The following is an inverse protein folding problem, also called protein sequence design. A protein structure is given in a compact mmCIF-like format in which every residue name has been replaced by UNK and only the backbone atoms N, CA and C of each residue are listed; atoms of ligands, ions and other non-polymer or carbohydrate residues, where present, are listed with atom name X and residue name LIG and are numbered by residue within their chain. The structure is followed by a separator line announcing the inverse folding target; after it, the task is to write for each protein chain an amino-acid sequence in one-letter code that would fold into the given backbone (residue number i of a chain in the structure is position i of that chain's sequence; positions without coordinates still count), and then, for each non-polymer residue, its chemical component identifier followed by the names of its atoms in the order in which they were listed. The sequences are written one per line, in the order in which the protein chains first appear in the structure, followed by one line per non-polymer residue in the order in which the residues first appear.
data_IF_260632957642
#
_entry.id   IF_260632957642
#
_cell.length_a   1.000
_cell.length_b   1.000
_cell.length_c   1.000
_cell.angle_alpha   90.00
_cell.angle_beta   90.00
_cell.angle_gamma   90.00
#
_symmetry.space_group_name_H-M   'P 1'
#
loop_
_entity.id
_entity.type
_entity.pdbx_description
1 polymer ?
#
# COMPACT_ATOMS: atom_id res chain seq x y z
N UNK A 1 -4.40 15.27 23.02
CA UNK A 1 -6.14 16.03 22.98
C UNK A 1 -6.80 15.44 22.11
N UNK A 2 -7.57 14.03 22.38
CA UNK A 2 -8.18 13.30 21.70
C UNK A 2 -9.54 13.73 21.37
N UNK A 3 -10.43 13.56 20.32
CA UNK A 3 -11.25 14.40 19.67
C UNK A 3 -12.80 14.20 20.23
N UNK A 4 -12.85 15.29 21.30
CA UNK A 4 -13.78 15.04 22.42
C UNK A 4 -14.79 15.48 21.39
N UNK A 5 -14.91 15.72 20.31
CA UNK A 5 -16.45 15.99 19.61
C UNK A 5 -16.81 14.46 18.78
N UNK A 6 -16.06 14.14 18.09
CA UNK A 6 -16.18 12.34 18.10
C UNK A 6 -17.28 11.69 18.74
N UNK A 7 -16.39 11.76 20.13
CA UNK A 7 -17.32 10.83 21.44
C UNK A 7 -18.76 11.42 21.56
N UNK A 8 -18.62 12.52 21.50
CA UNK A 8 -20.12 13.09 21.78
C UNK A 8 -21.09 13.00 20.58
N UNK A 9 -20.45 12.44 19.25
CA UNK A 9 -21.34 12.16 18.77
C UNK A 9 -21.94 10.52 18.46
N UNK A 10 -21.20 9.65 18.78
CA UNK A 10 -21.31 8.68 19.07
C UNK A 10 -22.11 7.89 20.13
N UNK A 11 -21.58 8.84 21.44
CA UNK A 11 -23.03 8.32 22.14
C UNK A 11 -24.43 9.11 22.14
N UNK A 12 -24.85 9.90 21.55
CA UNK A 12 -26.14 10.43 20.48
C UNK A 12 -26.42 8.83 19.85
N UNK A 13 -25.72 8.19 19.02
CA UNK A 13 -25.83 7.31 18.13
C UNK A 13 -26.37 6.02 19.61
N UNK A 14 -25.84 5.11 20.31
CA UNK A 14 -26.02 4.11 21.25
C UNK A 14 -25.27 3.18 20.36
N UNK A 15 -24.38 3.17 19.35
CA UNK A 15 -23.77 2.31 18.40
C UNK A 15 -22.48 1.64 19.02
N UNK A 16 -22.07 0.88 18.99
CA UNK A 16 -20.51 0.61 19.50
C UNK A 16 -19.98 0.64 17.71
N UNK A 17 -19.23 1.07 16.89
CA UNK A 17 -18.66 0.38 15.67
C UNK A 17 -16.82 -0.28 15.83
N UNK A 18 -16.69 -1.29 15.61
CA UNK A 18 -15.39 -2.24 16.33
C UNK A 18 -14.24 -1.24 15.06
N UNK A 19 -13.78 -0.44 15.73
CA UNK A 19 -12.85 0.42 15.08
C UNK A 19 -11.22 -0.25 14.52
N UNK A 20 -11.61 -1.16 13.95
CA UNK A 20 -10.33 -2.06 13.40
C UNK A 20 -10.52 -2.51 11.97
N UNK A 21 -11.89 -2.45 11.82
CA UNK A 21 -12.05 -3.15 9.96
C UNK A 21 -12.66 -2.13 9.46
N UNK A 22 -11.53 -1.65 8.18
CA UNK A 22 -11.74 -0.47 7.66
C UNK A 22 -13.19 -0.46 6.79
N UNK A 23 -13.45 -1.91 6.38
CA UNK A 23 -15.07 -2.40 5.84
C UNK A 23 -16.13 -1.72 6.77
N UNK A 24 -15.98 -2.18 8.13
CA UNK A 24 -16.81 -1.98 8.98
C UNK A 24 -17.03 0.10 9.55
N UNK A 25 -15.70 0.46 9.00
CA UNK A 25 -15.41 2.05 9.21
C UNK A 25 -16.57 2.31 8.15
N UNK A 26 -16.48 2.26 7.18
CA UNK A 26 -17.12 2.26 6.14
C UNK A 26 -18.55 2.23 6.22
N UNK A 27 -18.93 1.07 6.36
CA UNK A 27 -20.10 1.04 6.84
C UNK A 27 -21.06 1.86 7.54
N UNK A 28 -20.05 2.19 9.13
CA UNK A 28 -20.53 2.87 10.51
C UNK A 28 -20.83 4.21 9.47
N UNK A 29 -19.80 4.78 8.86
CA UNK A 29 -19.61 6.22 7.83
C UNK A 29 -20.81 6.08 7.24
N UNK A 30 -21.04 5.25 6.27
CA UNK A 30 -22.21 5.14 5.54
C UNK A 30 -24.04 5.40 6.42
N UNK A 31 -23.90 4.63 7.43
CA UNK A 31 -25.17 4.61 8.48
C UNK A 31 -25.27 6.06 8.77
N UNK A 32 -23.81 6.57 9.58
CA UNK A 32 -23.94 7.97 9.92
C UNK A 32 -24.53 9.61 8.50
N UNK A 33 -23.76 9.05 8.03
CA UNK A 33 -24.18 9.77 6.81
C UNK A 33 -25.89 10.01 5.95
N UNK A 34 -25.99 9.14 5.51
CA UNK A 34 -27.52 9.00 5.17
C UNK A 34 -28.73 7.94 6.23
N UNK A 35 -28.28 7.51 7.29
CA UNK A 35 -29.65 6.81 7.78
C UNK A 35 -29.68 7.39 9.02
N UNK A 36 -28.76 7.97 9.88
CA UNK A 36 -29.03 8.63 11.30
C UNK A 36 -29.76 10.04 10.82
N UNK A 37 -30.69 10.57 12.17
CA UNK A 37 -31.36 11.69 12.84
C UNK A 37 -30.54 12.93 12.09
N UNK A 38 -29.69 12.49 11.49
CA UNK A 38 -28.68 14.00 11.44
C UNK A 38 -28.93 14.41 10.08
N UNK A 39 -30.06 14.27 8.92
CA UNK A 39 -30.60 14.38 7.95
C UNK A 39 -29.96 15.29 7.14
N UNK A 40 -28.55 14.94 7.09
CA UNK A 40 -27.92 15.83 6.28
C UNK A 40 -27.99 15.63 4.70
N UNK A 41 -28.46 16.65 4.19
CA UNK A 41 -28.40 16.44 2.99
C UNK A 41 -27.51 16.40 2.00
N UNK A 42 -27.51 15.67 0.97
CA UNK A 42 -26.21 15.70 0.04
C UNK A 42 -26.03 16.72 -0.32
N UNK A 43 -26.49 17.81 -0.40
CA UNK A 43 -25.79 18.90 -1.18
C UNK A 43 -24.78 19.61 0.14
N UNK A 44 -24.99 19.42 1.45
CA UNK A 44 -24.27 19.73 2.25
C UNK A 44 -23.08 18.87 2.89
N UNK A 45 -23.32 17.49 2.39
CA UNK A 45 -22.20 16.82 2.56
C UNK A 45 -21.87 16.72 1.59
N UNK A 46 -21.10 16.90 0.41
CA UNK A 46 -20.65 17.27 -1.30
C UNK A 46 -19.80 18.66 -0.99
N UNK A 47 -20.72 19.77 -0.27
CA UNK A 47 -20.01 20.83 0.22
C UNK A 47 -19.06 20.86 1.08
N UNK A 48 -19.13 20.42 2.07
CA UNK A 48 -18.44 20.27 3.51
C UNK A 48 -17.52 19.45 3.53
N UNK A 49 -17.47 18.35 2.60
CA UNK A 49 -16.56 17.02 2.36
C UNK A 49 -15.26 17.74 1.42
N UNK A 50 -14.32 17.64 1.51
CA UNK A 50 -13.56 17.38 0.68
C UNK A 50 -13.16 16.36 -0.38
N UNK A 51 -13.97 16.58 -1.23
CA UNK A 51 -14.70 15.27 -2.25
C UNK A 51 -13.75 15.54 -3.18
N UNK A 52 -12.38 14.57 -3.12
CA UNK A 52 -12.07 14.00 -4.50
C UNK A 52 -12.81 13.40 -5.61
N UNK A 53 -12.91 13.91 -6.45
CA UNK A 53 -13.29 13.86 -7.91
C UNK A 53 -13.54 12.50 -7.83
N UNK A 54 -14.62 11.71 -8.13
CA UNK A 54 -15.09 10.48 -9.08
C UNK A 54 -13.76 9.77 -9.63
N UNK A 55 -13.52 10.70 -10.71
CA UNK A 55 -11.83 10.31 -11.45
C UNK A 55 -11.17 9.68 -10.75
N UNK A 56 -10.31 10.45 -10.14
CA UNK A 56 -9.75 10.65 -9.03
C UNK A 56 -9.51 9.28 -7.60
N UNK A 57 -11.17 9.34 -7.69
CA UNK A 57 -11.19 7.93 -6.59
C UNK A 57 -11.57 6.77 -7.32
N UNK A 58 -11.92 6.91 -8.43
CA UNK A 58 -11.73 5.23 -9.43
C UNK A 58 -10.01 5.21 -9.60
N UNK A 59 -9.48 6.20 -10.21
CA UNK A 59 -7.79 5.66 -10.03
C UNK A 59 -7.14 5.65 -8.97
N UNK A 60 -7.83 6.20 -7.73
CA UNK A 60 -6.76 5.76 -6.38
C UNK A 60 -7.16 4.01 -6.17
N UNK A 61 -8.72 3.49 -6.44
CA UNK A 61 -9.19 2.21 -6.60
C UNK A 61 -8.30 1.41 -7.51
N UNK A 62 -8.26 1.59 -8.80
CA UNK A 62 -7.42 0.90 -9.63
C UNK A 62 -6.08 0.88 -9.22
N UNK A 63 -4.90 1.71 -8.84
CA UNK A 63 -3.82 1.68 -8.15
C UNK A 63 -4.16 0.94 -6.91
N UNK A 64 -4.79 1.25 -5.68
CA UNK A 64 -4.72 0.63 -4.63
C UNK A 64 -4.82 -1.63 -5.08
N UNK A 65 -5.62 -1.50 -5.86
CA UNK A 65 -5.96 -3.03 -6.64
C UNK A 65 -5.07 -3.22 -6.68
N UNK A 66 -4.20 -2.80 -8.29
CA UNK A 66 -3.08 -3.31 -8.85
C UNK A 66 -1.45 -2.74 -8.02
N UNK A 67 -1.67 -2.46 -6.89
CA UNK A 67 -0.51 -2.49 -5.83
C UNK A 67 -0.87 -3.59 -5.03
N UNK A 68 -1.97 -3.99 -4.89
CA UNK A 68 -2.04 -5.52 -3.88
C UNK A 68 -1.55 -6.65 -4.68
N UNK A 69 -2.54 -6.82 -6.25
CA UNK A 69 -2.12 -7.77 -6.73
C UNK A 69 -0.43 -8.23 -7.30
N UNK A 70 0.45 -6.87 -7.37
CA UNK A 70 1.87 -6.19 -6.81
C UNK A 70 2.58 -7.30 -6.16
N UNK A 71 1.77 -7.10 -4.70
CA UNK A 71 2.36 -7.08 -3.25
C UNK A 71 2.29 -8.99 -3.38
N UNK A 72 1.08 -9.39 -3.79
CA UNK A 72 0.90 -10.56 -3.88
C UNK A 72 1.84 -11.71 -4.86
N UNK A 73 2.36 -11.17 -5.33
CA UNK A 73 3.27 -11.77 -6.11
C UNK A 73 5.35 -11.92 -5.49
N UNK A 74 5.23 -10.92 -4.37
CA UNK A 74 6.43 -11.71 -3.13
C UNK A 74 5.96 -12.08 -2.45
N UNK A 75 4.65 -12.42 -1.82
CA UNK A 75 4.41 -13.58 -0.98
C UNK A 75 4.98 -14.86 -0.97
N UNK A 76 5.52 -15.23 0.02
CA UNK A 76 6.56 -16.50 0.04
C UNK A 76 8.00 -16.74 -0.76
N UNK A 77 7.81 -15.80 -1.52
CA UNK A 77 8.96 -15.68 -2.22
C UNK A 77 10.62 -14.86 -1.48
N UNK A 78 9.75 -13.28 -1.08
CA UNK A 78 10.44 -11.96 -0.48
C UNK A 78 10.11 -11.79 0.99
N UNK A 79 8.91 -12.19 0.95
CA UNK A 79 8.40 -12.24 2.32
C UNK A 79 7.18 -13.45 2.90
N UNK A 80 7.36 -13.60 4.08
CA UNK A 80 6.09 -14.40 4.65
C UNK A 80 5.44 -13.92 5.49
N UNK A 81 4.51 -14.26 6.08
CA UNK A 81 3.23 -14.00 7.40
C UNK A 81 4.34 -13.94 8.77
N UNK A 82 5.15 -14.86 8.94
CA UNK A 82 6.05 -15.02 10.09
C UNK A 82 7.46 -13.67 10.23
N UNK A 83 7.61 -12.82 9.21
CA UNK A 83 8.68 -11.97 8.78
C UNK A 83 10.07 -12.52 8.85
N UNK A 84 9.96 -13.78 7.95
CA UNK A 84 11.31 -14.92 8.06
C UNK A 84 11.98 -14.75 6.83
N UNK A 85 11.13 -14.55 5.78
CA UNK A 85 11.91 -13.95 4.50
C UNK A 85 13.16 -13.62 4.48
N UNK A 86 13.46 -13.15 3.35
CA UNK A 86 14.46 -12.07 3.05
C UNK A 86 14.36 -10.64 3.33
N UNK A 87 12.90 -9.92 3.47
CA UNK A 87 13.03 -8.71 3.67
C UNK A 87 11.67 -8.92 4.56
N UNK A 88 11.19 -8.20 5.47
CA UNK A 88 10.32 -7.65 5.98
C UNK A 88 8.76 -7.36 5.30
N UNK A 89 7.36 -7.92 5.54
CA UNK A 89 6.21 -7.65 4.62
C UNK A 89 6.19 -5.86 4.60
N UNK A 90 6.90 -5.17 5.51
CA UNK A 90 6.13 -3.60 5.45
C UNK A 90 7.67 -3.46 4.13
N UNK A 91 8.57 -3.71 4.47
CA UNK A 91 9.33 -3.37 3.23
C UNK A 91 9.58 -4.20 2.11
N UNK A 92 8.45 -5.02 1.49
CA UNK A 92 8.00 -5.69 0.44
C UNK A 92 7.01 -4.66 -0.31
N UNK A 93 6.41 -3.83 0.40
CA UNK A 93 5.48 -3.07 -0.08
C UNK A 93 6.26 -2.03 -0.88
N UNK A 94 7.28 -1.44 -0.44
CA UNK A 94 8.00 -0.63 -1.22
C UNK A 94 8.21 -1.12 -2.64
N UNK A 95 8.09 -2.21 -2.83
CA UNK A 95 8.09 -2.65 -4.26
C UNK A 95 7.49 -2.35 -5.33
N UNK A 96 6.34 -3.00 -5.02
CA UNK A 96 4.60 -2.47 -5.45
C UNK A 96 4.15 -1.08 -5.49
N UNK A 97 4.69 -0.40 -4.51
CA UNK A 97 4.59 0.92 -4.65
C UNK A 97 5.32 1.75 -5.91
N UNK A 98 6.25 0.64 -6.12
CA UNK A 98 6.87 1.21 -7.71
C UNK A 98 6.71 0.78 -8.79
N UNK A 99 5.04 0.39 -8.61
CA UNK A 99 5.19 -0.63 -9.96
C UNK A 99 5.78 -1.73 -10.30
N UNK A 100 6.33 -2.71 -9.41
CA UNK A 100 7.57 -3.45 -9.71
C UNK A 100 6.90 -4.41 -9.33
N UNK A 101 6.52 -6.21 -10.18
CA UNK A 101 6.34 -7.40 -9.46
C UNK A 101 7.60 -7.80 -9.33
N UNK A 102 7.62 -9.53 -8.50
CA UNK A 102 9.15 -10.17 -8.43
C UNK A 102 9.22 -10.75 -10.20
N UNK A 103 8.42 -11.28 -10.80
CA UNK A 103 8.83 -11.67 -11.91
C UNK A 103 9.72 -10.51 -12.92
N UNK A 104 9.17 -9.32 -12.75
CA UNK A 104 9.97 -8.53 -13.34
C UNK A 104 11.41 -7.96 -12.58
N UNK A 105 11.50 -8.20 -11.44
CA UNK A 105 12.69 -8.65 -10.71
C UNK A 105 13.41 -9.74 -11.29
N UNK A 106 13.00 -11.09 -11.12
CA UNK A 106 13.45 -12.20 -11.91
C UNK A 106 14.07 -11.54 -12.87
N UNK A 107 13.44 -11.66 -14.05
CA UNK A 107 13.78 -11.15 -15.31
C UNK A 107 14.94 -9.59 -15.65
N UNK A 108 14.81 -8.86 -14.33
CA UNK A 108 16.08 -8.03 -14.44
C UNK A 108 17.52 -8.39 -13.94
N UNK A 109 17.24 -9.75 -13.26
CA UNK A 109 18.46 -10.43 -12.33
C UNK A 109 18.83 -11.13 -13.57
N UNK A 110 17.92 -11.61 -14.44
CA UNK A 110 18.24 -12.83 -15.37
C UNK A 110 19.36 -11.93 -16.09
N UNK A 111 18.71 -11.06 -16.32
CA UNK A 111 19.25 -10.16 -17.94
C UNK A 111 20.49 -9.22 -17.56
N UNK A 112 20.65 -8.43 -16.37
CA UNK A 112 21.70 -7.54 -15.76
C UNK A 112 22.53 -8.15 -14.77
N UNK A 113 21.77 -8.61 -13.83
CA UNK A 113 22.09 -9.76 -12.83
C UNK A 113 22.16 -8.84 -11.66
N UNK A 114 23.39 -8.99 -10.61
CA UNK A 114 23.27 -7.98 -9.39
C UNK A 114 23.23 -6.73 -9.39
N UNK A 115 24.14 -6.58 -10.46
CA UNK A 115 23.95 -4.60 -10.59
C UNK A 115 22.57 -4.15 -11.03
N UNK A 116 21.93 -4.55 -12.11
CA UNK A 116 20.78 -4.45 -12.90
C UNK A 116 19.95 -3.90 -11.31
N UNK A 117 19.64 -4.97 -10.72
CA UNK A 117 18.62 -5.14 -9.77
C UNK A 117 18.84 -4.30 -8.91
N UNK A 118 20.29 -4.09 -8.43
CA UNK A 118 20.50 -3.35 -7.07
C UNK A 118 20.27 -1.53 -7.69
N UNK A 119 20.56 -1.25 -9.10
CA UNK A 119 20.17 -0.36 -9.50
C UNK A 119 19.04 0.34 -9.77
N UNK A 120 18.05 -0.56 -9.86
CA UNK A 120 16.76 -0.35 -10.25
C UNK A 120 16.32 -0.12 -8.61
N UNK A 121 16.57 -0.80 -7.83
CA UNK A 121 16.31 -0.40 -6.67
C UNK A 121 16.39 0.97 -5.89
N UNK A 122 17.93 0.93 -6.00
CA UNK A 122 18.21 2.07 -5.19
C UNK A 122 18.57 3.57 -6.17
N UNK A 123 18.30 3.59 -7.15
CA UNK A 123 17.97 4.45 -8.12
C UNK A 123 16.84 5.65 -8.29
N UNK A 124 16.23 6.39 -8.15
CA UNK A 124 14.55 7.16 -8.65
C UNK A 124 14.27 6.33 -9.78
N UNK A 125 12.85 6.92 -9.84
CA UNK A 125 12.72 6.64 -11.59
C UNK A 125 13.20 7.95 -12.59
N UNK A 126 13.69 6.93 -13.66
CA UNK A 126 14.31 7.85 -14.87
C UNK A 126 13.46 9.38 -15.51
N UNK A 127 12.41 9.12 -15.06
CA UNK A 127 11.22 10.26 -15.23
C UNK A 127 10.69 11.31 -13.95
N UNK A 128 11.84 10.59 -12.94
CA UNK A 128 11.14 11.96 -11.71
C UNK A 128 12.68 12.37 -11.27
N UNK A 129 12.72 14.23 -11.07
CA UNK A 129 13.67 14.99 -10.58
C UNK A 129 13.89 14.53 -9.68
N UNK A 130 13.47 13.99 -8.44
CA UNK A 130 13.36 13.53 -6.92
C UNK A 130 14.96 12.45 -7.14
N UNK A 131 15.85 12.77 -5.85
CA UNK A 131 16.86 12.31 -5.21
C UNK A 131 16.17 11.03 -4.48
N UNK A 132 14.87 10.70 -4.17
CA UNK A 132 14.51 9.34 -3.87
C UNK A 132 14.85 8.12 -4.13
N UNK A 133 15.20 7.50 -4.22
CA UNK A 133 15.66 5.70 -4.50
C UNK A 133 13.78 5.38 -4.94
N UNK A 134 14.05 4.84 -5.62
CA UNK A 134 13.08 3.96 -6.15
C UNK A 134 12.14 2.87 -5.27
N UNK A 135 12.85 1.96 -4.58
CA UNK A 135 12.59 1.66 -3.33
C UNK A 135 13.70 1.35 -2.45
N UNK A 136 14.43 1.21 -1.77
CA UNK A 136 15.57 1.71 -1.08
C UNK A 136 17.18 1.46 -1.75
N UNK A 137 17.80 2.19 -0.68
CA UNK A 137 19.40 2.51 -0.71
C UNK A 137 19.87 1.52 0.21
N UNK A 138 19.14 0.99 1.61
CA UNK A 138 19.61 0.16 2.46
C UNK A 138 20.32 -1.14 2.03
N UNK A 139 21.79 -0.90 2.47
CA UNK A 139 22.69 -1.98 1.74
C UNK A 139 22.27 -3.82 2.10
N UNK A 140 22.04 -3.64 3.79
CA UNK A 140 21.38 -4.61 3.90
C UNK A 140 20.52 -5.06 3.07
N UNK A 141 19.54 -5.04 2.73
CA UNK A 141 17.97 -4.80 2.63
C UNK A 141 18.13 -5.52 0.94
N UNK A 142 19.48 -4.83 0.21
CA UNK A 142 19.25 -4.88 -0.96
C UNK A 142 20.21 -6.23 -1.30
N UNK A 143 21.10 -6.29 -0.34
CA UNK A 143 21.68 -7.39 -0.44
C UNK A 143 20.99 -8.77 0.06
N UNK A 144 20.05 -8.81 1.01
CA UNK A 144 19.38 -9.85 1.31
C UNK A 144 17.83 -10.52 -0.29
N UNK A 145 17.95 -9.51 -0.67
CA UNK A 145 16.70 -9.28 -2.19
C UNK A 145 18.36 -10.04 -3.47
N UNK A 146 19.34 -9.61 -3.22
CA UNK A 146 20.52 -10.08 -4.43
C UNK A 146 20.58 -11.38 -4.00
N UNK A 147 20.91 -11.97 -3.08
CA UNK A 147 21.12 -13.31 -2.07
C UNK A 147 19.39 -14.00 -2.59
N UNK A 148 18.56 -13.80 -2.16
CA UNK A 148 17.58 -14.93 -3.01
C UNK A 148 17.34 -14.98 -4.17
N UNK A 149 17.72 -13.92 -4.80
CA UNK A 149 17.60 -14.55 -6.52
C UNK A 149 18.37 -14.98 -6.51
N UNK A 150 20.47 -14.78 -6.31
CA UNK A 150 21.19 -15.74 -6.18
C UNK A 150 20.48 -16.93 -5.70
N UNK A 151 20.08 -17.69 -5.08
CA UNK A 151 19.60 -18.88 -4.64
C UNK A 151 18.75 -19.62 -5.25
N UNK A 152 17.89 -18.45 -6.17
CA UNK A 152 16.66 -19.52 -6.77
C UNK A 152 17.36 -19.38 -8.30
N UNK A 153 18.15 -18.97 -8.69
CA UNK A 153 18.84 -19.03 -9.67
C UNK A 153 19.61 -20.34 -9.67
N UNK A 154 20.63 -20.84 -8.98
CA UNK A 154 20.93 -21.73 -8.86
C UNK A 154 20.55 -23.42 -8.32
N UNK A 155 18.87 -22.93 -8.22
CA UNK A 155 18.10 -24.20 -7.67
C UNK A 155 17.62 -24.86 -9.09
N UNK A 156 17.62 -23.51 -10.41
CA UNK A 156 17.36 -23.77 -11.37
C UNK A 156 17.79 -24.84 -12.40
#
# INVERSE_FOLDING_TARGET
MGNTHLNNLLSTMNEQFDGNDALEDVKALRKILFESSLSLSRKNIIENSSVISAPHAVANMLYLDQRHELLLTFSDNLFNVTDTGPIKRSMAQNIPDSGLSYDELHKLYTRFGKRGLVAILSNPLTTSSAKTPRVTRTKRILAAIVKHFEKTSNEE
#
